data_IF_257719851826
#
_entry.id   IF_257719851826
#
_cell.length_a   1.000
_cell.length_b   1.000
_cell.length_c   1.000
_cell.angle_alpha   90.00
_cell.angle_beta   90.00
_cell.angle_gamma   90.00
#
_symmetry.space_group_name_H-M   'P 1'
#
loop_
_entity.id
_entity.type
_entity.pdbx_description
1 polymer ?
#
# COMPACT_ATOMS: atom_id res chain seq x y z
N UNK A 1 38.09 8.15 -31.54
CA UNK A 1 37.99 8.33 -29.84
C UNK A 1 36.93 7.24 -29.25
N UNK A 2 37.05 6.18 -29.00
CA UNK A 2 35.88 5.51 -28.70
C UNK A 2 34.94 5.65 -27.87
N UNK A 3 33.62 6.06 -27.87
CA UNK A 3 32.92 6.38 -26.81
C UNK A 3 32.77 5.44 -25.72
N UNK A 4 33.33 6.52 -24.65
CA UNK A 4 33.51 5.92 -23.35
C UNK A 4 32.15 5.30 -22.46
N UNK A 5 31.81 3.59 -22.51
CA UNK A 5 30.40 3.91 -21.88
C UNK A 5 30.75 3.52 -20.32
N UNK A 6 29.62 4.53 -20.01
CA UNK A 6 29.46 4.76 -18.63
C UNK A 6 28.55 3.72 -17.85
N UNK A 7 29.32 2.83 -16.79
CA UNK A 7 28.35 1.33 -16.34
C UNK A 7 27.78 1.87 -15.19
N UNK A 8 26.72 2.79 -14.98
CA UNK A 8 25.77 3.40 -13.96
C UNK A 8 25.55 2.57 -12.83
N UNK A 9 24.73 0.90 -13.09
CA UNK A 9 24.66 0.30 -11.97
C UNK A 9 26.05 -0.10 -10.81
N UNK A 10 27.22 -0.21 -11.95
CA UNK A 10 28.70 -0.58 -11.59
C UNK A 10 28.78 0.84 -10.31
N UNK A 11 28.86 1.91 -10.69
CA UNK A 11 28.97 3.00 -10.22
C UNK A 11 28.66 3.28 -8.84
N UNK A 12 26.87 3.03 -9.06
CA UNK A 12 26.09 2.99 -7.76
C UNK A 12 26.55 1.63 -6.35
N UNK A 13 26.88 0.57 -7.45
CA UNK A 13 27.08 -0.72 -6.51
C UNK A 13 28.45 -0.13 -5.46
N UNK A 14 29.45 0.10 -6.30
CA UNK A 14 30.74 0.54 -5.97
C UNK A 14 30.32 1.84 -4.32
N UNK A 15 30.25 2.35 -4.52
CA UNK A 15 29.75 3.41 -3.85
C UNK A 15 28.56 3.28 -2.76
N UNK A 16 27.65 2.35 -2.97
CA UNK A 16 26.54 2.08 -1.86
C UNK A 16 25.58 3.33 -1.66
N UNK A 17 25.14 3.09 -0.50
CA UNK A 17 24.13 4.34 -0.11
C UNK A 17 24.32 5.82 0.17
N UNK A 18 23.99 6.76 -0.93
CA UNK A 18 24.45 7.74 -0.77
C UNK A 18 23.63 9.11 -0.25
N UNK A 19 23.71 10.23 -0.90
CA UNK A 19 23.03 11.61 -0.62
C UNK A 19 21.81 11.42 -1.38
N UNK A 20 22.07 11.12 -2.56
CA UNK A 20 20.96 10.71 -3.82
C UNK A 20 20.26 9.77 -3.03
N UNK A 21 19.77 8.45 -2.70
CA UNK A 21 19.16 7.56 -2.35
C UNK A 21 18.33 7.57 -0.72
N UNK A 22 19.12 8.90 -0.22
CA UNK A 22 18.49 9.02 1.22
C UNK A 22 17.33 10.56 0.81
N UNK A 23 17.94 11.43 -0.55
CA UNK A 23 16.91 12.07 -0.66
C UNK A 23 15.86 11.86 -0.91
N UNK A 24 15.55 10.45 -2.34
CA UNK A 24 14.43 9.48 -2.66
C UNK A 24 13.67 9.08 -1.52
N UNK A 25 14.48 8.70 -0.92
CA UNK A 25 13.39 8.02 0.53
C UNK A 25 12.62 9.20 1.42
N UNK A 26 12.93 10.05 1.49
CA UNK A 26 12.88 11.41 2.21
C UNK A 26 11.55 11.81 1.41
N UNK A 27 11.40 11.91 0.08
CA UNK A 27 10.42 12.37 -0.52
C UNK A 27 9.33 10.88 -0.86
N UNK A 28 10.07 9.85 -0.81
CA UNK A 28 8.83 8.70 -0.64
C UNK A 28 7.92 8.56 0.35
N UNK A 29 8.82 8.86 1.76
CA UNK A 29 8.27 8.73 2.84
C UNK A 29 7.35 9.70 3.11
N UNK A 30 7.40 11.11 2.68
CA UNK A 30 6.46 12.12 2.87
C UNK A 30 5.03 11.64 1.49
N UNK A 31 5.48 11.44 0.06
CA UNK A 31 4.25 10.97 -0.43
C UNK A 31 3.46 9.64 -0.14
N UNK A 32 4.37 8.79 0.47
CA UNK A 32 3.47 7.48 1.07
C UNK A 32 2.66 7.25 2.16
N UNK A 33 3.59 8.21 2.92
CA UNK A 33 3.09 9.00 4.10
C UNK A 33 1.65 9.48 4.31
N UNK A 34 1.07 10.52 3.36
CA UNK A 34 -0.17 11.01 2.91
C UNK A 34 -0.58 10.47 1.71
N UNK A 35 -0.15 9.18 1.41
CA UNK A 35 -1.27 8.25 0.27
C UNK A 35 -2.04 7.54 1.71
N UNK A 36 -1.73 6.85 2.68
CA UNK A 36 -1.79 5.79 3.77
C UNK A 36 -3.33 7.19 4.34
N UNK A 37 -2.69 7.76 4.81
CA UNK A 37 -3.48 9.02 5.59
C UNK A 37 -5.10 9.12 4.56
N UNK A 38 -4.89 9.46 3.54
CA UNK A 38 -6.41 9.53 2.26
C UNK A 38 -7.38 7.94 2.26
N UNK A 39 -6.35 7.23 2.17
CA UNK A 39 -6.70 6.03 2.52
C UNK A 39 -8.07 5.16 3.54
N UNK A 40 -7.23 6.25 4.38
CA UNK A 40 -8.14 5.66 5.72
C UNK A 40 -9.33 6.81 6.01
N UNK A 41 -8.67 8.24 5.48
CA UNK A 41 -9.57 9.83 5.65
C UNK A 41 -11.42 9.32 6.03
N UNK A 42 -11.05 8.76 4.97
CA UNK A 42 -12.57 8.11 4.14
C UNK A 42 -13.73 7.64 5.86
N UNK A 43 -12.54 6.69 6.04
CA UNK A 43 -13.39 5.59 7.41
C UNK A 43 -13.46 6.54 8.44
N UNK A 44 -13.13 7.30 8.89
CA UNK A 44 -12.68 7.96 10.20
C UNK A 44 -13.94 9.16 9.57
N UNK A 45 -14.25 10.13 8.68
CA UNK A 45 -15.57 10.53 8.45
C UNK A 45 -16.73 10.07 8.11
N UNK A 46 -16.81 8.75 7.55
CA UNK A 46 -17.67 8.13 7.64
C UNK A 46 -18.83 8.07 9.03
N UNK A 47 -18.57 7.97 10.27
CA UNK A 47 -19.85 8.32 11.43
C UNK A 47 -20.78 9.58 11.06
N UNK A 48 -19.72 10.63 11.06
CA UNK A 48 -20.05 11.97 10.75
C UNK A 48 -20.91 12.07 10.29
N UNK A 49 -20.61 11.65 8.25
CA UNK A 49 -21.19 11.41 6.86
C UNK A 49 -22.75 11.20 7.32
N UNK A 50 -22.73 9.38 8.19
CA UNK A 50 -23.88 8.66 8.32
C UNK A 50 -24.69 9.44 8.87
N UNK A 51 -24.85 9.88 9.78
CA UNK A 51 -25.02 11.63 10.43
C UNK A 51 -25.59 12.37 10.10
N UNK A 52 -24.90 13.27 9.71
CA UNK A 52 -25.14 14.80 8.77
C UNK A 52 -26.46 14.58 7.73
N UNK A 53 -26.01 13.37 6.92
CA UNK A 53 -26.29 12.95 5.53
C UNK A 53 -27.51 11.77 6.23
N UNK A 54 -27.98 11.54 6.98
CA UNK A 54 -28.88 10.92 7.56
C UNK A 54 -29.10 9.56 6.63
N UNK A 55 -28.17 8.75 6.55
CA UNK A 55 -27.90 7.96 5.73
C UNK A 55 -28.39 6.64 6.08
N UNK A 56 -28.82 5.81 5.36
CA UNK A 56 -29.28 4.19 5.55
C UNK A 56 -27.93 3.60 6.14
N UNK A 57 -27.45 2.46 7.15
CA UNK A 57 -26.75 1.68 7.53
C UNK A 57 -26.38 1.29 5.78
N UNK A 58 -24.78 0.72 5.53
CA UNK A 58 -24.60 0.19 4.86
C UNK A 58 -24.01 1.11 3.06
N UNK A 59 -24.71 2.43 3.43
CA UNK A 59 -24.71 3.24 2.03
C UNK A 59 -23.47 3.87 1.84
N UNK A 60 -22.52 3.66 2.61
CA UNK A 60 -20.64 4.29 2.73
C UNK A 60 -20.20 3.17 1.90
N UNK A 61 -20.46 1.99 1.84
CA UNK A 61 -20.02 0.99 1.51
C UNK A 61 -19.58 0.53 -0.07
N UNK A 62 -20.04 1.32 -1.28
CA UNK A 62 -19.73 1.78 -2.61
C UNK A 62 -19.10 2.46 -2.32
N UNK A 63 -18.59 3.74 -1.27
CA UNK A 63 -18.31 4.95 -1.50
C UNK A 63 -16.50 4.09 -1.24
N UNK A 64 -16.52 3.30 0.27
CA UNK A 64 -15.41 2.86 0.41
C UNK A 64 -14.68 1.94 -0.90
N UNK A 65 -15.40 1.76 -1.35
CA UNK A 65 -15.01 0.56 -2.99
C UNK A 65 -14.84 1.63 -4.00
N UNK A 66 -15.47 2.66 -3.66
CA UNK A 66 -14.96 3.49 -4.64
C UNK A 66 -13.62 4.26 -4.99
N UNK A 67 -12.80 4.76 -3.83
CA UNK A 67 -11.26 4.72 -4.23
C UNK A 67 -10.38 3.57 -4.68
N UNK A 68 -10.61 2.34 -3.97
CA UNK A 68 -9.79 0.81 -4.23
C UNK A 68 -10.27 0.77 -5.59
N UNK A 69 -11.32 0.87 -6.33
CA UNK A 69 -11.51 0.79 -7.85
C UNK A 69 -10.65 1.88 -8.72
N UNK A 70 -10.68 2.90 -7.99
CA UNK A 70 -10.03 3.69 -8.60
C UNK A 70 -8.29 3.88 -8.26
N UNK A 71 -8.00 2.95 -7.50
CA UNK A 71 -6.37 2.77 -6.79
C UNK A 71 -6.42 1.54 -7.80
N UNK A 72 -7.23 0.36 -8.28
CA UNK A 72 -6.65 -0.29 -9.10
C UNK A 72 -6.24 0.38 -10.57
N UNK A 73 -7.16 0.79 -11.17
CA UNK A 73 -7.42 1.60 -12.51
C UNK A 73 -5.97 2.73 -12.05
N UNK A 74 -5.84 3.41 -11.44
CA UNK A 74 -4.88 4.65 -11.44
C UNK A 74 -3.12 3.60 -10.91
N UNK A 75 -3.71 2.36 -10.86
CA UNK A 75 -1.63 2.23 -10.73
C UNK A 75 -1.45 1.49 -12.31
N UNK A 76 -2.03 0.88 -12.82
CA UNK A 76 -2.16 0.63 -14.29
C UNK A 76 -1.91 1.83 -15.17
N UNK A 77 -2.70 3.08 -15.17
CA UNK A 77 -2.26 4.44 -15.26
C UNK A 77 -1.04 5.04 -15.62
N UNK A 78 -0.64 5.26 -13.81
CA UNK A 78 0.24 5.85 -13.69
C UNK A 78 1.05 5.05 -13.66
N UNK A 79 1.26 3.87 -13.38
CA UNK A 79 2.51 2.50 -13.88
C UNK A 79 3.14 3.25 -15.27
N UNK A 80 1.76 3.04 -16.46
CA UNK A 80 2.54 3.44 -17.99
C UNK A 80 3.07 4.81 -17.95
N UNK A 81 2.06 5.52 -17.30
CA UNK A 81 2.52 7.11 -17.52
C UNK A 81 4.11 7.26 -16.54
N UNK A 82 4.53 6.61 -15.70
CA UNK A 82 6.06 6.47 -15.02
C UNK A 82 6.82 6.06 -15.80
N UNK A 83 6.59 5.23 -17.32
CA UNK A 83 7.35 4.37 -17.92
C UNK A 83 8.06 5.59 -18.58
N UNK A 84 6.51 6.16 -19.28
CA UNK A 84 6.96 7.16 -20.90
C UNK A 84 7.11 8.16 -20.29
N UNK A 85 6.96 9.19 -19.03
CA UNK A 85 7.24 10.40 -18.78
C UNK A 85 8.38 10.32 -17.61
N UNK A 86 8.49 9.13 -17.31
CA UNK A 86 9.44 9.57 -15.61
C UNK A 86 8.69 9.00 -14.44
N UNK A 87 9.26 8.72 -13.93
CA UNK A 87 8.78 8.29 -11.87
C UNK A 87 8.44 9.55 -11.26
N UNK A 88 9.09 10.57 -11.48
CA UNK A 88 9.16 11.78 -10.71
C UNK A 88 7.56 13.00 -11.11
N UNK A 89 7.71 12.28 -12.25
CA UNK A 89 6.20 13.18 -13.15
C UNK A 89 5.30 12.16 -12.89
N UNK A 90 5.02 11.03 -12.70
CA UNK A 90 4.08 10.46 -12.38
C UNK A 90 3.82 10.76 -10.99
N UNK A 91 4.56 10.70 -10.17
CA UNK A 91 4.15 10.65 -9.04
C UNK A 91 3.98 12.19 -8.73
N UNK A 92 4.32 13.41 -9.25
CA UNK A 92 3.51 14.79 -9.29
C UNK A 92 2.19 14.81 -9.66
N UNK A 93 1.96 13.75 -11.03
CA UNK A 93 1.11 14.08 -11.33
C UNK A 93 -0.72 13.62 -10.66
N UNK A 94 0.16 12.29 -9.71
CA UNK A 94 -0.59 11.43 -9.19
C UNK A 94 -0.88 11.95 -7.73
N UNK A 95 0.13 12.61 -6.87
CA UNK A 95 -0.48 13.77 -5.69
C UNK A 95 -1.27 14.87 -6.23
N UNK A 96 -1.23 15.44 -7.18
CA UNK A 96 -2.10 16.76 -7.68
C UNK A 96 -3.28 16.05 -7.73
N UNK A 97 -3.84 14.78 -8.59
CA UNK A 97 -4.81 14.42 -8.62
C UNK A 97 -5.68 14.08 -7.54
N UNK A 98 -4.92 13.12 -6.73
CA UNK A 98 -5.89 12.72 -6.06
C UNK A 98 -6.07 14.31 -4.91
N UNK A 99 -4.67 15.06 -4.53
CA UNK A 99 -5.07 16.05 -3.56
C UNK A 99 -6.08 16.75 -3.89
N UNK A 100 -6.49 17.59 -5.26
CA UNK A 100 -7.26 17.81 -5.98
C UNK A 100 -8.58 17.55 -5.49
N UNK A 101 -9.54 16.21 -5.60
CA UNK A 101 -10.36 15.56 -5.67
C UNK A 101 -10.61 15.39 -4.38
N UNK A 102 -9.64 14.59 -3.26
CA UNK A 102 -9.57 14.65 -1.63
C UNK A 102 -10.16 16.02 -1.28
N UNK A 103 -9.93 17.46 -2.14
CA UNK A 103 -9.85 18.68 -1.67
C UNK A 103 -11.16 18.99 -1.64
N UNK A 104 -11.43 19.08 -3.45
CA UNK A 104 -12.91 18.33 -3.29
C UNK A 104 -13.95 17.83 -2.23
N UNK A 105 -13.91 16.77 -2.06
CA UNK A 105 -14.61 15.83 -1.32
C UNK A 105 -14.71 16.46 -0.24
N UNK A 106 -13.62 17.23 0.86
CA UNK A 106 -14.39 18.62 2.20
C UNK A 106 -15.39 19.26 1.88
N UNK A 107 -16.06 19.73 0.21
CA UNK A 107 -16.95 20.04 -0.31
C UNK A 107 -18.65 19.16 -0.86
N UNK A 108 -18.08 18.20 -0.71
CA UNK A 108 -19.27 17.25 -0.93
C UNK A 108 -20.32 17.06 0.01
N UNK A 109 -21.83 17.50 -0.74
CA UNK A 109 -23.22 17.50 0.02
C UNK A 109 -23.87 16.69 -0.62
N UNK A 110 -23.99 15.04 -1.01
CA UNK A 110 -24.08 13.82 -1.47
C UNK A 110 -23.14 12.76 -1.17
N UNK A 111 -24.03 12.04 -1.47
CA UNK A 111 -23.56 10.16 -1.30
C UNK A 111 -23.02 9.86 -2.51
N UNK A 112 -23.38 10.62 -4.07
CA UNK A 112 -22.87 11.12 -5.03
C UNK A 112 -21.78 11.35 -5.54
N UNK A 113 -21.91 12.82 -5.18
CA UNK A 113 -20.85 13.75 -5.25
C UNK A 113 -19.54 12.69 -4.43
N UNK A 114 -19.43 12.30 -3.51
CA UNK A 114 -18.58 12.00 -2.62
C UNK A 114 -18.30 10.12 -3.21
N UNK A 115 -19.01 9.65 -3.81
CA UNK A 115 -18.46 8.54 -4.62
C UNK A 115 -17.50 8.89 -6.02
N UNK A 116 -18.14 9.81 -6.47
CA UNK A 116 -17.31 10.19 -7.22
C UNK A 116 -15.71 10.97 -7.40
N UNK A 117 -15.87 11.86 -6.11
CA UNK A 117 -14.50 11.88 -6.08
C UNK A 117 -13.48 11.41 -5.40
N UNK A 118 -14.55 10.34 -4.54
CA UNK A 118 -13.22 9.22 -4.04
C UNK A 118 -12.70 7.98 -5.01
N UNK A 119 -13.29 7.74 -6.27
CA UNK A 119 -13.51 7.07 -7.35
C UNK A 119 -12.22 7.99 -7.84
N UNK A 120 -12.57 9.13 -8.22
CA UNK A 120 -11.25 9.94 -9.22
C UNK A 120 -10.13 10.24 -8.20
N UNK A 121 -10.11 10.24 -6.85
CA UNK A 121 -8.75 10.72 -6.18
C UNK A 121 -8.57 8.88 -5.98
N UNK A 122 -9.09 8.28 -5.68
CA UNK A 122 -8.07 7.09 -6.00
C UNK A 122 -7.22 6.92 -7.21
N UNK A 123 -8.23 7.12 -8.33
CA UNK A 123 -6.80 7.17 -9.35
C UNK A 123 -5.67 7.77 -9.23
N UNK A 124 -6.01 8.71 -8.99
CA UNK A 124 -4.29 9.66 -8.24
C UNK A 124 -3.37 8.68 -7.21
N UNK A 125 -4.26 8.25 -6.01
CA UNK A 125 -3.46 7.16 -4.98
C UNK A 125 -2.61 6.26 -5.46
N UNK A 126 -3.59 5.57 -6.92
CA UNK A 126 -3.22 4.49 -7.35
C UNK A 126 -1.97 4.35 -7.88
N UNK A 127 -1.30 5.39 -8.17
CA UNK A 127 -0.26 5.42 -9.01
C UNK A 127 0.72 6.06 -8.39
N UNK A 128 0.49 6.44 -7.14
CA UNK A 128 2.08 6.45 -5.78
C UNK A 128 2.61 5.17 -5.85
N UNK A 129 2.25 4.02 -4.76
CA UNK A 129 3.04 3.00 -4.40
C UNK A 129 3.67 2.54 -5.52
N UNK A 130 3.58 1.64 -7.26
CA UNK A 130 4.04 1.89 -7.97
C UNK A 130 5.21 2.61 -8.31
N UNK A 131 5.02 3.54 -8.43
CA UNK A 131 6.46 4.72 -8.96
C UNK A 131 7.43 5.24 -7.57
N UNK A 132 6.54 4.87 -6.39
CA UNK A 132 7.47 5.06 -5.16
C UNK A 132 8.65 3.87 -5.40
N UNK A 133 8.03 2.70 -5.30
CA UNK A 133 8.79 1.41 -5.75
C UNK A 133 9.40 1.48 -6.63
N UNK A 134 9.09 1.63 -8.09
CA UNK A 134 10.21 1.80 -9.20
C UNK A 134 11.05 2.66 -8.85
N UNK A 135 11.05 4.10 -8.52
CA UNK A 135 12.22 5.15 -8.77
C UNK A 135 12.95 5.04 -7.08
N UNK A 136 12.75 4.23 -6.61
CA UNK A 136 13.69 3.93 -5.20
C UNK A 136 14.68 2.68 -5.78
N UNK A 137 13.92 1.92 -6.73
CA UNK A 137 14.49 0.60 -7.28
C UNK A 137 15.14 0.84 -7.71
N UNK A 138 15.17 1.57 -8.79
CA UNK A 138 15.92 1.91 -9.98
C UNK A 138 16.87 2.78 -10.13
N UNK A 139 16.92 3.64 -8.64
CA UNK A 139 17.89 4.13 -8.38
C UNK A 139 18.90 3.29 -6.68
N UNK A 140 18.45 2.58 -6.87
CA UNK A 140 19.56 1.78 -5.73
C UNK A 140 20.70 0.68 -6.01
N UNK A 141 21.47 0.88 -5.46
CA UNK A 141 22.51 -0.29 -5.40
C UNK A 141 21.82 -2.26 -5.92
N UNK A 142 22.18 -3.00 -6.48
CA UNK A 142 22.14 -4.21 -6.39
C UNK A 142 21.20 -4.75 -5.01
N UNK A 143 22.58 -4.99 -4.04
CA UNK A 143 21.99 -5.19 -2.50
C UNK A 143 21.14 -4.99 -2.36
N UNK A 144 20.78 -3.41 -2.70
CA UNK A 144 19.71 -2.78 -1.77
C UNK A 144 18.48 -2.58 -2.33
N UNK A 145 18.30 -2.87 -3.64
CA UNK A 145 17.14 -2.55 -4.27
C UNK A 145 15.50 -2.51 -3.52
N UNK A 146 15.71 -3.93 -3.07
CA UNK A 146 14.34 -4.88 -2.41
C UNK A 146 14.19 -4.01 -1.06
N UNK A 147 15.64 -3.82 -0.42
CA UNK A 147 15.20 -3.13 0.68
C UNK A 147 14.89 -1.70 1.00
N UNK A 148 15.08 -0.96 -0.31
CA UNK A 148 14.86 0.25 -0.07
C UNK A 148 13.67 0.51 -0.67
N UNK A 149 13.13 0.32 -1.54
CA UNK A 149 11.74 -0.32 -2.48
C UNK A 149 11.01 -0.35 -1.15
N UNK A 150 10.79 -1.76 -0.02
CA UNK A 150 9.99 -1.83 1.11
C UNK A 150 10.00 -0.79 2.41
N UNK A 151 11.23 -0.19 2.53
CA UNK A 151 11.25 0.78 3.34
C UNK A 151 10.57 2.01 3.19
N UNK A 152 10.55 2.40 1.24
CA UNK A 152 10.04 3.38 0.96
C UNK A 152 7.82 3.47 0.66
N UNK A 153 7.83 2.18 1.35
CA UNK A 153 6.43 1.62 1.28
C UNK A 153 5.89 1.48 2.28
N UNK A 154 6.52 1.57 3.45
CA UNK A 154 6.59 0.56 5.52
C UNK A 154 5.98 2.13 5.79
N UNK A 155 5.93 2.93 5.12
CA UNK A 155 5.04 4.16 6.24
C UNK A 155 3.60 4.31 6.11
N UNK A 156 3.03 3.63 4.92
CA UNK A 156 1.94 3.64 4.59
C UNK A 156 0.78 3.59 6.05
N UNK A 157 0.83 2.29 6.61
CA UNK A 157 0.00 2.05 8.08
C UNK A 157 0.09 3.82 8.96
N UNK A 158 1.26 3.81 9.19
CA UNK A 158 1.96 4.86 10.13
C UNK A 158 0.78 6.08 9.43
N UNK A 159 0.88 6.82 8.45
CA UNK A 159 0.00 7.64 7.39
C UNK A 159 -1.56 7.18 8.02
N UNK A 160 -1.74 6.30 7.86
CA UNK A 160 -3.22 5.46 7.99
C UNK A 160 -3.71 5.76 9.48
N UNK A 161 -2.63 6.04 10.34
CA UNK A 161 -2.78 6.12 11.84
C UNK A 161 -3.52 7.61 12.05
N UNK A 162 -2.58 8.52 10.96
CA UNK A 162 -2.82 10.09 11.38
C UNK A 162 -4.78 10.13 11.61
N UNK A 163 -5.08 10.27 10.54
CA UNK A 163 -6.42 10.74 10.54
C UNK A 163 -7.74 10.26 12.03
N UNK A 164 -7.06 9.24 12.47
CA UNK A 164 -7.44 9.04 14.14
C UNK A 164 -7.48 9.81 14.72
N UNK A 165 -6.02 10.40 15.09
CA UNK A 165 -5.53 11.42 15.67
C UNK A 165 -6.39 12.74 15.27
N UNK A 166 -6.20 13.56 13.98
CA UNK A 166 -7.04 14.35 13.28
C UNK A 166 -8.42 14.50 13.60
N UNK A 167 -8.95 13.16 13.80
CA UNK A 167 -10.63 12.82 14.08
C UNK A 167 -11.09 13.10 15.81
N UNK A 168 -9.55 12.80 16.77
CA UNK A 168 -10.03 13.02 18.00
C UNK A 168 -9.81 14.33 18.44
N UNK A 169 -8.89 14.82 18.04
CA UNK A 169 -8.71 16.46 18.36
C UNK A 169 -9.20 17.53 17.01
N UNK A 170 -9.48 17.40 16.54
CA UNK A 170 -9.96 18.53 14.99
C UNK A 170 -11.01 18.08 14.81
N UNK A 171 -11.76 17.10 14.89
CA UNK A 171 -13.40 16.95 13.72
C UNK A 171 -14.72 17.54 15.22
N UNK A 172 -14.29 17.22 16.47
CA UNK A 172 -15.22 17.96 17.13
C UNK A 172 -15.62 19.63 16.98
N UNK A 173 -14.39 20.13 16.54
CA UNK A 173 -14.17 21.61 16.02
C UNK A 173 -14.63 22.10 15.03
N UNK A 174 -14.30 20.85 13.88
CA UNK A 174 -14.04 21.43 12.80
C UNK A 174 -15.16 20.76 12.00
N UNK A 175 -15.56 19.60 12.25
CA UNK A 175 -16.45 18.90 11.80
C UNK A 175 -15.19 18.01 10.57
N UNK A 176 -16.19 17.42 9.81
CA UNK A 176 -15.43 15.60 9.37
C UNK A 176 -14.46 16.34 7.77
N UNK A 177 -14.93 17.48 7.27
CA UNK A 177 -14.33 18.22 6.34
C UNK A 177 -12.73 18.46 6.55
N UNK A 178 -12.27 18.83 7.78
CA UNK A 178 -11.21 18.65 8.27
C UNK A 178 -10.23 17.83 7.66
N UNK A 179 -10.67 16.55 7.31
CA UNK A 179 -10.01 15.49 6.95
C UNK A 179 -9.59 15.41 5.64
N UNK A 180 -10.38 15.91 4.84
CA UNK A 180 -9.90 15.67 3.31
C UNK A 180 -9.49 17.49 3.12
N UNK A 181 -9.81 18.75 4.08
CA UNK A 181 -9.03 19.64 4.00
C UNK A 181 -7.33 19.41 4.04
N UNK A 182 -6.75 18.34 4.97
CA UNK A 182 -5.78 18.46 5.11
C UNK A 182 -5.40 17.12 4.26
N UNK A 183 -5.92 15.54 3.65
CA UNK A 183 -5.88 15.26 2.72
C UNK A 183 -5.54 15.43 1.53
N UNK A 184 -6.20 16.99 1.44
CA UNK A 184 -6.15 16.98 -0.12
C UNK A 184 -4.89 18.62 -0.27
N UNK A 185 -5.03 19.41 0.59
CA UNK A 185 -4.01 20.27 0.62
C UNK A 185 -1.93 19.66 0.54
N UNK A 186 -2.38 19.04 1.31
CA UNK A 186 -0.52 18.67 2.25
C UNK A 186 -0.37 17.84 0.36
N UNK A 187 -0.65 16.72 0.31
CA UNK A 187 -0.45 16.20 -1.05
C UNK A 187 -0.16 17.17 -2.65
N UNK A 188 -1.27 18.53 -2.88
CA UNK A 188 -0.57 19.81 -3.43
C UNK A 188 0.70 20.34 -3.20
N UNK A 189 0.81 20.49 -2.43
CA UNK A 189 2.39 21.24 -1.33
C UNK A 189 3.03 20.01 -2.08
N UNK A 190 2.98 18.60 -1.41
CA UNK A 190 4.52 17.45 -1.53
C UNK A 190 4.43 17.53 -3.12
N UNK A 191 3.26 17.28 -4.13
CA UNK A 191 3.16 17.74 -5.27
C UNK A 191 4.00 18.53 -6.11
N UNK A 192 3.72 19.78 -5.68
CA UNK A 192 4.57 21.20 -6.05
C UNK A 192 6.34 21.30 -5.65
N UNK A 193 6.31 20.95 -3.88
CA UNK A 193 7.41 20.96 -3.55
C UNK A 193 8.26 19.34 -4.32
N UNK A 194 7.86 18.50 -4.96
CA UNK A 194 8.82 17.31 -5.92
C UNK A 194 8.57 17.78 -6.54
N UNK A 195 8.37 18.45 -7.43
CA UNK A 195 8.41 19.03 -8.67
C UNK A 195 9.68 19.81 -8.80
N UNK A 196 10.00 20.27 -8.00
CA UNK A 196 11.03 21.79 -7.54
C UNK A 196 12.35 21.03 -6.96
N UNK A 197 12.21 19.77 -5.96
CA UNK A 197 13.41 19.40 -5.29
C UNK A 197 13.19 17.84 -5.22
N UNK A 198 12.77 16.99 -5.99
CA UNK A 198 12.67 15.73 -6.38
C UNK A 198 13.34 15.87 -7.71
N UNK A 199 14.67 14.58 -7.09
CA UNK A 199 15.08 14.08 -8.51
C UNK A 199 14.61 12.82 -9.04
N UNK A 200 14.72 12.94 -10.22
CA UNK A 200 14.17 11.83 -11.45
C UNK A 200 15.01 10.08 -11.25
N UNK A 201 14.74 9.41 -11.27
CA UNK A 201 15.21 7.99 -11.92
C UNK A 201 15.92 7.94 -12.36
N UNK A 202 17.16 7.25 -11.95
CA UNK A 202 18.15 7.21 -12.43
C UNK A 202 17.95 6.58 -13.97
N UNK A 203 17.52 5.42 -13.90
CA UNK A 203 17.09 4.40 -14.84
C UNK A 203 16.67 5.30 -16.13
N UNK A 204 15.90 6.14 -16.18
CA UNK A 204 14.44 7.04 -16.78
C UNK A 204 15.69 7.97 -17.57
N UNK A 205 16.67 8.54 -16.41
CA UNK A 205 17.74 9.75 -17.42
C UNK A 205 18.88 9.10 -17.77
N UNK A 206 19.50 7.38 -17.74
CA UNK A 206 20.06 7.16 -18.83
C UNK A 206 19.27 6.96 -19.84
N UNK A 207 17.74 6.87 -20.23
CA UNK A 207 17.51 6.12 -21.24
C UNK A 207 17.16 7.40 -21.89
N UNK A 208 17.60 8.80 -21.56
CA UNK A 208 16.62 10.32 -22.42
C UNK A 208 18.06 11.24 -22.56
N UNK A 209 18.00 11.13 -23.55
CA UNK A 209 19.39 12.03 -24.02
C UNK A 209 18.87 14.00 -23.22
N UNK A 210 17.38 13.99 -23.41
CA UNK A 210 17.25 14.86 -23.00
C UNK A 210 17.62 15.44 -21.24
N UNK A 211 17.71 14.38 -20.60
CA UNK A 211 18.22 14.33 -19.09
C UNK A 211 19.80 14.01 -19.17
N UNK A 212 20.70 14.48 -20.26
CA UNK A 212 22.09 14.23 -19.95
C UNK A 212 22.40 14.82 -19.19
N UNK A 213 22.60 15.98 -19.16
CA UNK A 213 23.59 17.28 -18.09
C UNK A 213 22.88 17.25 -16.78
N UNK A 214 21.36 16.19 -16.54
CA UNK A 214 21.25 16.03 -15.10
C UNK A 214 21.89 14.57 -14.74
N UNK A 215 21.93 14.22 -15.35
CA UNK A 215 22.83 12.60 -15.25
C UNK A 215 24.37 13.00 -15.41
N UNK A 216 25.02 13.86 -15.97
CA UNK A 216 26.29 14.10 -15.34
C UNK A 216 26.63 14.54 -14.39
N UNK A 217 25.92 15.78 -13.69
CA UNK A 217 25.86 16.41 -12.77
C UNK A 217 25.71 15.35 -11.29
N UNK A 218 24.92 14.37 -12.09
CA UNK A 218 24.64 12.89 -10.55
C UNK A 218 25.74 12.34 -10.70
N UNK A 219 26.20 11.78 -11.79
CA UNK A 219 27.68 10.75 -11.57
C UNK A 219 28.97 11.90 -10.92
N UNK A 220 28.96 13.05 -11.26
CA UNK A 220 29.77 13.61 -10.83
C UNK A 220 29.84 13.84 -9.25
N UNK A 221 28.36 14.13 -8.42
CA UNK A 221 28.48 13.95 -7.34
C UNK A 221 28.28 12.25 -6.51
N UNK A 222 27.84 11.52 -6.67
CA UNK A 222 28.25 10.30 -6.70
C UNK A 222 29.26 9.97 -6.99
N UNK A 223 30.27 10.06 -7.84
CA UNK A 223 31.95 9.84 -8.16
C UNK A 223 32.65 10.77 -8.63
N UNK A 224 33.06 11.69 -7.22
CA UNK A 224 34.24 13.02 -7.92
C UNK A 224 35.43 12.66 -8.89
N UNK A 225 35.90 12.99 -9.16
CA UNK A 225 36.65 12.95 -10.36
C UNK A 225 36.51 11.29 -11.28
N UNK A 226 35.19 11.21 -11.44
CA UNK A 226 35.36 10.22 -12.66
C UNK A 226 35.28 10.91 -14.35
N UNK A 227 36.81 10.44 -15.18
CA UNK A 227 36.80 10.90 -16.25
C UNK A 227 35.31 11.10 -16.99
N UNK A 228 34.56 11.77 -17.56
CA UNK A 228 33.59 11.46 -18.15
C UNK A 228 33.79 11.91 -18.96
N UNK A 229 33.65 11.57 -20.56
CA UNK A 229 33.98 12.05 -21.53
C UNK A 229 32.62 13.21 -22.47
N UNK A 230 32.74 13.73 -23.13
CA UNK A 230 31.66 14.74 -23.79
C UNK A 230 30.79 14.11 -24.39
N UNK A 231 31.12 12.90 -25.03
CA UNK A 231 30.22 11.90 -25.76
C UNK A 231 30.05 10.23 -24.83
N UNK A 232 30.41 10.07 -23.53
CA UNK A 232 29.83 9.00 -22.80
C UNK A 232 28.72 8.75 -22.93
N UNK A 233 28.32 7.51 -23.12
CA UNK A 233 27.50 6.63 -23.20
C UNK A 233 26.33 5.90 -21.86
N UNK A 234 26.03 6.36 -20.93
CA UNK A 234 25.02 5.71 -19.76
C UNK A 234 24.50 4.65 -19.97
N UNK A 235 24.78 3.30 -19.67
CA UNK A 235 24.44 2.41 -19.87
C UNK A 235 23.69 1.41 -17.99
N UNK A 236 22.88 1.07 -18.38
CA UNK A 236 22.55 0.32 -17.46
C UNK A 236 22.55 -1.53 -17.41
N UNK A 237 23.64 -2.23 -17.05
CA UNK A 237 24.35 -3.40 -17.20
C UNK A 237 23.15 -4.26 -17.18
N UNK A 238 22.06 -4.06 -16.50
CA UNK A 238 21.78 -5.17 -15.45
C UNK A 238 20.08 -5.76 -16.37
N UNK A 239 19.73 -4.78 -17.43
CA UNK A 239 18.56 -5.26 -17.83
C UNK A 239 18.28 -6.37 -18.76
N UNK A 240 18.26 -7.57 -17.86
CA UNK A 240 18.03 -8.92 -19.02
C UNK A 240 16.85 -8.58 -19.95
N UNK A 241 16.40 -8.06 -21.57
CA UNK A 241 15.60 -7.66 -21.58
C UNK A 241 14.91 -9.39 -21.89
N UNK A 242 13.69 -9.81 -21.03
CA UNK A 242 12.63 -10.38 -21.03
C UNK A 242 12.11 -10.33 -22.10
N UNK A 243 12.08 -11.43 -23.39
CA UNK A 243 11.36 -11.47 -24.41
C UNK A 243 9.84 -11.85 -24.07
N UNK A 244 8.40 -11.02 -24.39
CA UNK A 244 6.99 -10.48 -23.91
C UNK A 244 7.02 -11.65 -22.50
N UNK A 245 6.27 -10.95 -21.66
CA UNK A 245 6.02 -11.48 -20.52
C UNK A 245 4.32 -12.88 -20.99
N UNK A 246 4.75 -13.84 -21.31
CA UNK A 246 3.59 -14.95 -20.96
C UNK A 246 3.03 -14.89 -19.45
N UNK A 247 1.65 -14.78 -19.15
CA UNK A 247 0.51 -15.06 -17.76
C UNK A 247 1.04 -16.51 -17.63
N UNK A 248 1.11 -17.36 -18.96
CA UNK A 248 1.26 -18.71 -18.57
C UNK A 248 2.13 -19.56 -17.97
N UNK A 249 3.08 -18.67 -17.93
CA UNK A 249 4.90 -19.26 -17.20
C UNK A 249 4.54 -19.51 -15.80
N UNK A 250 3.37 -18.59 -15.02
CA UNK A 250 3.13 -18.56 -13.57
C UNK A 250 2.39 -19.75 -13.12
N UNK A 251 1.48 -20.95 -14.56
CA UNK A 251 1.32 -22.32 -13.86
C UNK A 251 1.65 -22.89 -14.81
N UNK A 252 3.16 -23.11 -14.56
CA UNK A 252 4.06 -24.12 -15.19
C UNK A 252 5.02 -24.62 -14.05
N UNK A 253 5.69 -25.60 -14.00
CA UNK A 253 6.76 -25.94 -13.10
C UNK A 253 6.00 -26.51 -11.54
N UNK A 254 4.77 -26.65 -11.83
CA UNK A 254 4.24 -27.52 -10.22
C UNK A 254 3.18 -26.05 -9.67
N UNK A 255 3.05 -24.83 -10.05
CA UNK A 255 2.81 -23.90 -9.77
C UNK A 255 1.53 -23.31 -9.97
N UNK A 256 0.74 -24.25 -11.10
CA UNK A 256 -0.85 -24.38 -11.50
C UNK A 256 -1.69 -24.24 -10.45
N UNK A 257 -1.39 -25.37 -9.44
CA UNK A 257 -2.36 -24.49 -8.20
C UNK A 257 -1.70 -23.43 -7.21
N UNK A 258 -0.86 -23.59 -7.26
CA UNK A 258 -0.35 -22.60 -6.12
C UNK A 258 -0.06 -21.12 -6.05
N UNK A 259 -0.10 -20.74 -7.47
CA UNK A 259 -0.49 -19.65 -8.49
C UNK A 259 -1.86 -18.97 -7.73
N UNK A 260 -2.77 -19.44 -8.32
CA UNK A 260 -4.28 -18.94 -7.72
C UNK A 260 -4.49 -18.95 -6.47
N UNK A 261 -4.50 -20.11 -5.60
CA UNK A 261 -4.33 -20.11 -3.92
C UNK A 261 -3.39 -19.06 -3.78
N UNK A 262 -2.41 -18.94 -4.05
CA UNK A 262 -1.49 -17.47 -3.43
C UNK A 262 -2.39 -16.14 -4.14
N UNK A 263 -2.61 -15.99 -5.49
CA UNK A 263 -3.95 -14.85 -5.35
C UNK A 263 -4.90 -14.80 -4.62
N UNK A 264 -5.55 -16.02 -4.32
CA UNK A 264 -6.53 -15.34 -3.26
C UNK A 264 -6.69 -15.55 -1.98
N UNK A 265 -5.46 -16.12 -1.49
CA UNK A 265 -5.13 -15.54 0.12
C UNK A 265 -4.89 -14.50 -0.11
N UNK A 266 -3.67 -13.52 -0.67
CA UNK A 266 -3.87 -12.25 -0.39
C UNK A 266 -4.99 -11.40 -0.66
N UNK A 267 -5.71 -11.73 -1.88
CA UNK A 267 -7.91 -11.86 -1.93
C UNK A 267 -8.33 -11.74 -0.50
N UNK A 268 -7.98 -12.60 0.41
CA UNK A 268 -8.86 -13.17 1.79
C UNK A 268 -8.44 -11.71 2.60
N UNK A 269 -6.73 -11.94 2.88
CA UNK A 269 -6.41 -11.30 3.60
C UNK A 269 -6.66 -9.40 3.28
N UNK A 270 -6.79 -8.85 2.02
CA UNK A 270 -7.15 -7.98 1.86
C UNK A 270 -8.89 -7.12 2.07
N UNK A 271 -9.59 -8.22 2.20
CA UNK A 271 -10.34 -8.42 2.05
C UNK A 271 -11.20 -8.07 3.59
N UNK A 272 -10.34 -8.67 4.43
CA UNK A 272 -10.37 -8.40 5.97
C UNK A 272 -9.90 -7.22 6.30
N UNK A 273 -8.85 -6.84 5.97
CA UNK A 273 -7.96 -5.76 6.30
C UNK A 273 -8.96 -4.14 5.91
N UNK A 274 -9.46 -4.18 4.58
CA UNK A 274 -10.36 -3.63 4.10
C UNK A 274 -12.03 -2.88 4.98
N UNK A 275 -11.91 -4.05 4.95
CA UNK A 275 -13.54 -4.68 6.23
C UNK A 275 -13.18 -3.67 6.79
N UNK A 276 -12.25 -4.14 8.34
CA UNK A 276 -11.42 -3.69 9.44
C UNK A 276 -11.70 -2.21 9.07
N UNK A 277 -10.54 -1.41 8.54
CA UNK A 277 -10.13 -0.32 8.25
C UNK A 277 -11.51 0.33 7.65
N UNK A 278 -12.59 -0.13 7.29
CA UNK A 278 -13.71 0.80 6.68
C UNK A 278 -14.53 0.76 7.70
N UNK A 279 -14.82 0.05 8.36
CA UNK A 279 -16.30 -0.17 9.10
C UNK A 279 -15.99 -0.30 10.66
N UNK A 280 -14.43 -0.30 11.24
CA UNK A 280 -14.82 -0.12 12.93
C UNK A 280 -14.98 1.06 13.31
N UNK A 281 -14.85 2.23 12.82
CA UNK A 281 -15.33 3.76 13.37
C UNK A 281 -16.74 3.75 13.29
N UNK A 282 -17.35 3.46 12.03
CA UNK A 282 -18.85 3.53 12.14
C UNK A 282 -19.31 2.38 13.42
N UNK A 283 -18.87 1.13 13.09
CA UNK A 283 -19.88 0.10 14.01
C UNK A 283 -19.59 0.38 15.47
N UNK A 284 -18.35 0.71 15.73
CA UNK A 284 -17.92 1.49 17.16
C UNK A 284 -18.58 2.45 17.60
N UNK A 285 -19.10 3.68 16.78
CA UNK A 285 -19.89 4.69 16.82
C UNK A 285 -21.49 4.48 17.34
N UNK A 286 -21.78 2.98 15.86
CA UNK A 286 -23.35 2.57 16.39
C UNK A 286 -23.17 1.18 17.73
N UNK A 287 -22.31 1.36 18.36
CA UNK A 287 -22.23 0.85 19.82
C UNK A 287 -21.99 1.62 20.79
N UNK A 288 -22.66 2.88 20.55
CA UNK A 288 -22.93 3.96 21.33
C UNK A 288 -21.32 4.46 21.98
N UNK A 289 -20.36 4.54 21.47
CA UNK A 289 -19.11 4.30 22.18
C UNK A 289 -18.26 5.83 22.12
N UNK A 290 -17.79 6.78 23.04
CA UNK A 290 -17.11 7.77 22.81
C UNK A 290 -16.45 8.24 21.57
N UNK A 291 -16.93 9.32 20.52
CA UNK A 291 -15.58 9.53 19.59
C UNK A 291 -14.69 9.26 19.19
N UNK A 292 -13.64 10.06 20.58
CA UNK A 292 -12.22 9.97 20.78
C UNK A 292 -12.03 8.16 20.90
N UNK A 293 -12.30 8.02 21.34
CA UNK A 293 -12.59 6.36 21.65
C UNK A 293 -12.36 5.58 20.73
N UNK A 294 -13.53 5.51 19.25
CA UNK A 294 -13.48 5.29 18.02
C UNK A 294 -12.37 5.36 17.01
N UNK A 295 -11.71 6.92 17.50
CA UNK A 295 -10.64 7.35 16.42
C UNK A 295 -9.68 6.88 16.81
N UNK A 296 -9.53 6.57 18.12
CA UNK A 296 -7.76 5.70 18.72
C UNK A 296 -7.78 4.39 18.36
N UNK A 297 -9.38 3.70 18.47
CA UNK A 297 -9.19 2.59 18.18
C UNK A 297 -8.75 2.45 16.42
N UNK A 298 -9.39 3.19 15.46
CA UNK A 298 -9.56 3.21 14.13
C UNK A 298 -7.26 3.39 14.35
N UNK A 299 -6.91 4.14 14.76
CA UNK A 299 -5.70 4.37 15.09
C UNK A 299 -4.41 3.49 15.43
N UNK A 300 -5.01 2.65 16.46
CA UNK A 300 -4.38 1.45 17.05
C UNK A 300 -4.15 0.45 16.32
N UNK A 301 -5.43 0.32 15.56
CA UNK A 301 -5.51 -0.92 14.42
C UNK A 301 -4.07 -0.22 13.54
N UNK A 302 -3.78 0.70 13.00
CA UNK A 302 -2.97 1.28 12.05
C UNK A 302 -1.24 0.87 12.97
N UNK A 303 -0.98 1.32 14.28
CA UNK A 303 0.08 1.20 14.86
C UNK A 303 0.40 -0.12 15.09
N UNK A 304 -0.75 -0.80 15.58
CA UNK A 304 -0.30 -2.06 15.57
C UNK A 304 0.15 -3.07 14.45
N UNK A 305 -0.81 -2.56 13.20
CA UNK A 305 0.27 -3.04 12.03
C UNK A 305 0.96 -2.81 11.56
N UNK A 306 1.74 -1.32 11.88
CA UNK A 306 3.10 -0.88 11.49
C UNK A 306 3.81 -1.83 12.35
N UNK A 307 3.55 -1.93 13.55
CA UNK A 307 4.46 -2.57 14.44
C UNK A 307 4.58 -4.53 13.99
N UNK A 308 3.57 -4.78 13.41
CA UNK A 308 3.43 -6.06 13.37
C UNK A 308 3.84 -6.68 11.66
N UNK A 309 4.21 -5.15 10.58
CA UNK A 309 4.82 -5.31 9.99
C UNK A 309 6.21 -5.33 9.22
N UNK A 310 6.56 -4.76 10.80
CA UNK A 310 8.22 -5.06 10.88
C UNK A 310 8.92 -5.76 11.67
N UNK A 311 8.12 -6.39 12.99
CA UNK A 311 8.65 -7.43 13.57
C UNK A 311 8.12 -9.08 12.83
N UNK A 312 7.19 -8.55 12.37
CA UNK A 312 7.02 -10.31 11.52
C UNK A 312 7.64 -10.30 10.46
N UNK A 313 7.97 -9.44 9.64
CA UNK A 313 8.95 -9.41 8.19
C UNK A 313 10.38 -10.65 8.90
N UNK A 314 10.77 -10.25 10.19
CA UNK A 314 11.72 -10.89 10.58
C UNK A 314 11.18 -12.58 11.24
N UNK A 315 10.54 -12.79 11.52
CA UNK A 315 10.11 -13.98 11.92
C UNK A 315 9.66 -14.98 10.77
N UNK A 316 9.34 -14.39 9.77
CA UNK A 316 8.83 -14.81 8.86
C UNK A 316 9.65 -15.30 7.80
N UNK A 317 11.05 -14.93 7.99
CA UNK A 317 12.49 -15.11 7.07
C UNK A 317 12.57 -16.43 7.06
N UNK A 318 12.37 -16.78 8.67
CA UNK A 318 12.77 -18.65 9.08
C UNK A 318 11.31 -19.96 9.08
N UNK A 319 10.84 -18.98 8.97
CA UNK A 319 9.25 -20.22 9.22
C UNK A 319 8.23 -20.26 8.36
N UNK A 320 8.13 -18.79 6.90
CA UNK A 320 7.21 -19.11 5.89
C UNK A 320 6.04 -19.38 5.77
N UNK A 321 5.55 -20.06 5.30
CA UNK A 321 3.90 -20.44 5.34
C UNK A 321 3.26 -20.71 6.43
N UNK A 322 4.04 -21.48 7.42
CA UNK A 322 3.41 -22.29 8.42
C UNK A 322 3.44 -20.89 9.60
N UNK A 323 4.28 -19.99 9.83
CA UNK A 323 4.02 -18.66 10.51
C UNK A 323 2.69 -17.85 9.94
N UNK A 324 3.09 -18.07 8.61
CA UNK A 324 1.82 -17.24 8.18
C UNK A 324 0.65 -18.04 8.38
N UNK A 325 0.17 -18.81 8.22
CA UNK A 325 -0.58 -20.27 8.47
C UNK A 325 -1.54 -19.84 9.91
N UNK A 326 -0.38 -20.13 11.56
CA UNK A 326 0.09 -19.96 12.66
C UNK A 326 -0.87 -18.12 12.81
N UNK A 327 -0.23 -17.08 11.92
CA UNK A 327 -0.85 -15.66 11.86
C UNK A 327 -2.24 -15.80 11.71
N UNK A 328 -2.66 -17.01 10.34
CA UNK A 328 -4.57 -16.49 10.35
C UNK A 328 -5.35 -17.33 11.47
N UNK A 329 -4.83 -18.18 12.00
CA UNK A 329 -5.69 -18.54 13.13
C UNK A 329 -5.82 -18.20 14.00
N UNK A 330 -4.56 -17.23 14.53
CA UNK A 330 -4.43 -16.13 15.71
C UNK A 330 -5.35 -14.94 15.62
N UNK A 331 -5.34 -14.45 14.42
CA UNK A 331 -6.34 -13.26 13.59
C UNK A 331 -7.52 -13.33 13.83
N UNK A 332 -8.22 -14.84 13.78
CA UNK A 332 -9.76 -15.51 13.57
C UNK A 332 -10.19 -15.13 15.24
N UNK A 333 -9.51 -15.32 16.58
CA UNK A 333 -10.69 -15.06 17.63
C UNK A 333 -10.05 -13.32 18.05
N UNK A 334 -8.79 -13.02 17.43
CA UNK A 334 -8.31 -11.41 17.90
C UNK A 334 -9.35 -10.55 17.36
N UNK A 335 -9.84 -10.92 15.58
CA UNK A 335 -10.57 -10.02 14.94
C UNK A 335 -12.01 -10.02 15.66
N UNK A 336 -12.87 -11.32 16.18
CA UNK A 336 -14.49 -11.73 16.19
C UNK A 336 -14.26 -11.23 17.79
N UNK A 337 -13.31 -10.82 18.54
CA UNK A 337 -13.02 -10.29 19.52
C UNK A 337 -13.54 -9.09 20.17
N UNK A 338 -12.84 -8.44 18.79
CA UNK A 338 -13.27 -6.56 18.76
C UNK A 338 -14.78 -5.84 19.36
N UNK A 339 -15.75 -6.94 18.38
CA UNK A 339 -16.96 -6.71 19.22
C UNK A 339 -17.43 -6.66 20.62
N UNK A 340 -17.23 -7.35 21.37
CA UNK A 340 -17.10 -7.67 22.53
C UNK A 340 -16.17 -6.46 23.41
N UNK A 341 -15.24 -7.00 22.71
CA UNK A 341 -14.10 -5.88 23.43
C UNK A 341 -14.33 -4.23 23.59
N UNK A 342 -15.01 -3.85 22.51
CA UNK A 342 -16.17 -2.05 23.06
C UNK A 342 -16.84 -2.46 23.74
N UNK A 343 -17.27 -3.20 23.99
CA UNK A 343 -18.36 -3.48 25.53
C UNK A 343 -17.83 -3.18 26.77
N UNK A 344 -16.76 -4.28 27.17
CA UNK A 344 -15.57 -4.10 28.00
C UNK A 344 -15.26 -2.96 29.14
N UNK A 345 -14.15 -2.23 28.06
CA UNK A 345 -13.31 -1.13 28.52
C UNK A 345 -12.69 -0.19 27.17
N UNK A 346 -12.43 0.55 27.02
CA UNK A 346 -11.44 1.60 26.05
C UNK A 346 -10.30 0.71 25.80
N UNK A 347 -9.57 0.27 27.18
CA UNK A 347 -8.26 -0.52 27.13
C UNK A 347 -8.25 -1.54 26.63
N UNK A 348 -9.42 -2.61 26.71
CA UNK A 348 -9.78 -3.91 25.53
C UNK A 348 -10.05 -3.34 24.25
N UNK A 349 -10.55 -2.71 23.86
CA UNK A 349 -10.95 -2.05 22.80
C UNK A 349 -9.56 -1.58 21.71
N UNK A 350 -8.78 -1.28 22.47
CA UNK A 350 -7.59 -0.74 22.02
C UNK A 350 -6.46 -1.87 21.84
N UNK A 351 -6.40 -2.55 22.74
CA UNK A 351 -5.51 -3.64 22.67
C UNK A 351 -6.38 -4.54 21.78
N UNK A 352 -7.53 -4.75 21.47
CA UNK A 352 -7.86 -5.84 20.16
C UNK A 352 -7.26 -5.39 18.98
N UNK A 353 -7.75 -4.15 18.85
CA UNK A 353 -7.79 -3.62 17.80
C UNK A 353 -6.31 -3.00 17.08
N UNK A 354 -4.84 -2.80 18.08
CA UNK A 354 -3.90 -2.84 17.88
C UNK A 354 -3.45 -4.52 17.71
N UNK A 355 -3.95 -5.34 18.09
CA UNK A 355 -3.52 -6.69 17.82
C UNK A 355 -3.83 -7.23 16.24
N UNK A 356 -5.11 -7.27 16.47
CA UNK A 356 -5.90 -7.03 14.70
C UNK A 356 -5.19 -6.65 13.38
N UNK A 357 -4.70 -5.49 14.09
CA UNK A 357 -3.57 -4.89 12.86
C UNK A 357 -2.52 -5.42 13.14
N UNK A 358 -1.84 -6.05 14.33
CA UNK A 358 -0.70 -6.38 14.25
C UNK A 358 -0.54 -7.67 13.31
N UNK A 359 -1.68 -8.44 13.45
CA UNK A 359 -1.86 -9.90 13.10
C UNK A 359 -2.17 -9.49 10.95
N UNK A 360 -2.81 -8.54 11.05
CA UNK A 360 -3.49 -8.68 9.69
C UNK A 360 -2.30 -7.94 8.72
N UNK A 361 -2.09 -6.95 9.51
CA UNK A 361 -0.96 -5.92 7.86
C UNK A 361 0.36 -6.90 8.03
N UNK A 362 0.94 -7.79 9.66
CA UNK A 362 1.77 -8.68 9.39
C UNK A 362 1.83 -10.02 8.42
N UNK A 363 0.55 -10.55 8.45
CA UNK A 363 0.12 -11.35 7.48
C UNK A 363 0.43 -11.03 6.11
N UNK A 364 -0.13 -9.61 5.89
CA UNK A 364 0.44 -9.02 4.39
C UNK A 364 1.77 -8.90 4.24
N UNK A 365 2.36 -8.43 4.97
CA UNK A 365 4.00 -8.72 4.67
C UNK A 365 4.72 -9.78 4.51
N UNK A 366 4.09 -10.87 5.24
CA UNK A 366 4.19 -12.02 5.45
C UNK A 366 3.77 -12.79 3.91
N UNK A 367 2.57 -12.96 3.23
CA UNK A 367 2.41 -13.22 1.69
C UNK A 367 2.93 -12.47 0.98
N UNK A 368 3.46 -11.35 1.11
CA UNK A 368 4.31 -10.09 -0.10
C UNK A 368 5.25 -11.03 -0.43
N UNK A 369 6.94 -11.35 1.30
CA UNK A 369 7.76 -11.73 1.04
C UNK A 369 7.76 -13.32 0.72
N UNK A 370 6.83 -14.38 1.42
CA UNK A 370 6.63 -15.47 0.62
C UNK A 370 6.34 -15.76 -0.93
N UNK A 371 5.06 -14.69 -1.40
CA UNK A 371 4.65 -15.20 -2.75
C UNK A 371 6.19 -14.60 -3.69
N UNK A 372 6.84 -13.62 -3.66
CA UNK A 372 7.75 -13.68 -3.75
C UNK A 372 8.59 -14.86 -3.69
N UNK A 373 9.01 -15.55 -3.03
CA UNK A 373 9.87 -16.21 -3.15
C UNK A 373 9.56 -17.81 -3.79
N UNK A 374 7.86 -17.62 -3.79
CA UNK A 374 7.76 -19.07 -4.43
C UNK A 374 8.13 -18.98 -6.27
N UNK A 375 8.08 -18.16 -6.53
CA UNK A 375 8.33 -17.81 -8.12
C UNK A 375 9.44 -17.83 -8.34
N UNK A 376 10.22 -18.38 -9.37
CA UNK A 376 11.60 -18.79 -9.41
C UNK A 376 12.12 -17.33 -10.03
N UNK A 377 13.06 -16.52 -10.30
CA UNK A 377 13.70 -15.35 -9.82
C UNK A 377 13.32 -14.87 -11.63
N UNK A 378 13.15 -15.48 -12.91
CA UNK A 378 12.97 -14.59 -13.58
C UNK A 378 11.31 -14.47 -13.65
N UNK A 379 10.87 -14.89 -12.96
CA UNK A 379 9.11 -14.91 -13.15
C UNK A 379 8.80 -14.01 -11.58
N UNK A 380 9.63 -13.94 -10.71
CA UNK A 380 8.89 -13.18 -9.05
C UNK A 380 8.45 -11.68 -9.52
N UNK A 381 9.29 -11.09 -10.17
CA UNK A 381 8.72 -9.65 -10.35
C UNK A 381 6.91 -9.57 -11.15
N UNK A 382 6.89 -10.39 -12.70
CA UNK A 382 5.57 -10.77 -12.92
C UNK A 382 4.50 -11.27 -11.86
N UNK A 383 5.09 -12.55 -11.01
CA UNK A 383 4.05 -12.96 -10.07
C UNK A 383 3.37 -12.54 -9.29
N UNK A 384 4.50 -11.31 -8.28
CA UNK A 384 4.31 -10.53 -7.16
C UNK A 384 3.09 -9.51 -7.72
N UNK A 385 3.55 -8.90 -9.15
CA UNK A 385 2.88 -7.71 -9.75
C UNK A 385 1.14 -8.33 -10.06
N UNK A 386 0.61 -9.94 -10.37
CA UNK A 386 0.04 -10.22 -10.36
C UNK A 386 -1.28 -10.96 -9.43
N UNK A 387 -0.25 -11.26 -8.12
CA UNK A 387 -0.44 -11.09 -6.93
C UNK A 387 -1.19 -10.07 -6.50
N UNK A 388 -0.59 -9.08 -6.64
CA UNK A 388 -0.78 -7.44 -6.07
C UNK A 388 -1.99 -7.20 -6.72
N UNK A 389 -2.22 -7.03 -7.97
CA UNK A 389 -3.33 -6.86 -8.86
C UNK A 389 -5.00 -6.89 -8.84
N UNK A 390 -4.82 -9.10 -8.22
CA UNK A 390 -5.33 -9.71 -8.41
C UNK A 390 -5.83 -9.20 -7.04
N UNK A 391 -5.05 -9.54 -5.86
CA UNK A 391 -5.68 -9.60 -4.61
C UNK A 391 -6.03 -8.51 -4.07
N UNK A 392 -6.33 -6.94 -5.06
CA UNK A 392 -6.97 -6.09 -4.98
C UNK A 392 -8.46 -6.57 -5.00
N UNK A 393 -8.73 -7.15 -5.41
CA UNK A 393 -10.62 -7.73 -5.35
C UNK A 393 -11.22 -7.64 -4.45
N UNK A 394 -10.12 -8.74 -3.29
CA UNK A 394 -10.04 -8.65 -2.01
C UNK A 394 -10.35 -7.26 -1.22
N UNK A 395 -9.11 -6.03 -1.04
CA UNK A 395 -10.00 -4.64 -1.05
C UNK A 395 -11.12 -4.21 -1.58
N UNK A 396 -11.61 -4.73 -2.69
CA UNK A 396 -12.67 -3.58 -3.16
C UNK A 396 -14.06 -4.37 -2.40
N UNK A 397 -14.44 -5.96 -2.24
CA UNK A 397 -15.52 -6.98 -1.73
C UNK A 397 -15.21 -6.22 -0.70
N UNK A 398 -14.16 -6.41 0.52
CA UNK A 398 -14.13 -5.97 1.70
C UNK A 398 -14.95 -5.26 2.23
N UNK A 399 -14.98 -4.11 1.57
CA UNK A 399 -15.71 -2.66 2.02
C UNK A 399 -17.48 -3.29 1.85
N UNK A 400 -17.70 -3.78 0.51
CA UNK A 400 -19.26 -4.01 0.27
C UNK A 400 -19.77 -5.20 1.31
N UNK A 401 -19.11 -5.85 1.62
CA UNK A 401 -19.60 -7.12 2.26
C UNK A 401 -20.16 -6.38 3.48
N UNK A 402 -19.36 -5.17 4.02
CA UNK A 402 -19.61 -5.10 5.20
C UNK A 402 -20.87 -4.31 5.38
N UNK A 403 -21.26 -3.46 3.97
CA UNK A 403 -22.24 -3.01 4.01
C UNK A 403 -23.80 -4.23 3.50
N UNK A 404 -23.36 -5.01 3.23
CA UNK A 404 -24.46 -6.19 3.19
C UNK A 404 -24.95 -6.57 4.46
N UNK A 405 -23.92 -6.72 5.75
CA UNK A 405 -23.83 -7.19 7.29
C UNK A 405 -23.98 -6.23 8.03
N UNK A 406 -24.72 -4.84 7.32
CA UNK A 406 -24.80 -4.02 8.07
C UNK A 406 -26.24 -3.53 9.19
N UNK A 407 -26.46 -4.13 10.05
CA UNK A 407 -28.04 -3.64 10.81
C UNK A 407 -27.63 -5.87 11.50
N UNK A 408 -26.79 -5.67 11.35
CA UNK A 408 -26.29 -6.82 12.63
C UNK A 408 -26.03 -6.38 13.85
N UNK A 409 -26.17 -7.14 14.59
CA UNK A 409 -25.36 -7.29 16.37
C UNK A 409 -23.69 -6.51 15.91
N UNK A 410 -22.92 -5.84 16.53
CA UNK A 410 -21.55 -5.41 16.40
C UNK A 410 -20.95 -7.08 16.85
N UNK A 411 -21.31 -7.39 17.26
CA UNK A 411 -20.92 -8.76 17.84
C UNK A 411 -20.74 -9.44 17.16
N UNK A 412 -21.74 -9.96 16.51
CA UNK A 412 -22.11 -10.68 15.46
C UNK A 412 -21.42 -10.34 13.87
N UNK A 413 -21.08 -8.86 13.63
CA UNK A 413 -20.59 -8.70 12.38
C UNK A 413 -18.78 -9.00 12.48
N UNK A 414 -18.37 -8.69 13.75
CA UNK A 414 -17.22 -9.25 14.22
C UNK A 414 -16.27 -10.29 14.03
N UNK A 415 -17.25 -11.03 14.31
CA UNK A 415 -17.43 -13.05 13.84
C UNK A 415 -17.75 -12.94 12.65
N UNK A 416 -18.50 -13.07 12.06
CA UNK A 416 -18.38 -12.84 10.26
C UNK A 416 -16.95 -11.74 9.84
N UNK A 417 -16.53 -11.31 9.98
CA UNK A 417 -15.52 -10.38 9.68
C UNK A 417 -14.40 -11.21 9.78
N UNK A 418 -14.11 -12.60 10.50
CA UNK A 418 -13.26 -13.35 10.51
C UNK A 418 -13.14 -14.24 9.81
N UNK A 419 -14.43 -14.26 8.95
CA UNK A 419 -14.35 -15.77 8.21
C UNK A 419 -13.75 -15.23 6.87
N UNK A 420 -12.68 -14.77 6.40
CA UNK A 420 -11.93 -14.07 5.20
C UNK A 420 -10.77 -14.77 5.97
N UNK A 421 -9.68 -14.74 7.50
CA UNK A 421 -9.11 -15.49 8.29
C UNK A 421 -8.97 -16.80 8.32
N UNK A 422 -10.01 -17.42 8.46
CA UNK A 422 -10.31 -19.05 8.42
C UNK A 422 -10.35 -19.41 7.30
N UNK A 423 -10.53 -18.93 6.33
CA UNK A 423 -10.64 -19.36 4.90
C UNK A 423 -9.12 -18.99 4.89
N UNK A 424 -8.39 -18.20 4.75
CA UNK A 424 -6.97 -17.79 4.69
C UNK A 424 -6.15 -18.59 5.86
N UNK A 425 -6.11 -18.92 6.64
CA UNK A 425 -5.69 -20.29 7.23
C UNK A 425 -5.90 -21.81 6.50
N UNK A 426 -6.51 -22.13 6.13
CA UNK A 426 -6.89 -23.40 5.58
C UNK A 426 -6.02 -23.24 3.70
N UNK A 427 -6.51 -22.07 3.21
CA UNK A 427 -5.60 -21.51 1.59
C UNK A 427 -4.42 -21.88 2.36
N UNK A 428 -3.75 -21.20 2.85
CA UNK A 428 -1.91 -21.26 3.18
C UNK A 428 -1.46 -22.57 3.53
N UNK A 429 -2.24 -23.35 4.93
CA UNK A 429 -2.05 -24.40 4.85
C UNK A 429 -1.93 -25.66 3.31
N UNK A 430 -2.58 -25.48 2.76
CA UNK A 430 -3.35 -25.97 0.91
C UNK A 430 -1.52 -25.50 0.70
N UNK A 431 -1.32 -24.26 0.25
CA UNK A 431 -0.70 -23.89 -0.74
C UNK A 431 1.04 -24.39 0.64
N UNK A 432 1.19 -24.91 1.67
CA UNK A 432 2.08 -25.38 2.78
C UNK A 432 2.16 -26.42 2.09
N UNK A 433 1.52 -27.68 2.28
CA UNK A 433 1.35 -28.97 2.38
C UNK A 433 1.76 -29.20 0.42
N UNK A 434 1.51 -28.49 -0.40
CA UNK A 434 2.05 -28.14 -2.05
C UNK A 434 3.42 -28.24 -2.22
N UNK A 435 3.34 -27.16 -1.34
CA UNK A 435 4.54 -26.63 -2.41
C UNK A 435 5.99 -27.64 -1.32
N UNK A 436 5.66 -28.16 -0.11
CA UNK A 436 6.17 -29.11 0.42
C UNK A 436 6.17 -30.77 -0.76
N UNK A 437 5.12 -30.75 -0.87
CA UNK A 437 5.82 -32.00 -2.47
C UNK A 437 6.28 -31.96 -2.92
N UNK A 438 5.72 -30.46 -3.62
CA UNK A 438 6.67 -30.00 -5.28
C UNK A 438 7.98 -29.61 -4.60
N UNK A 439 8.71 -29.46 -3.73
CA UNK A 439 10.20 -29.48 -3.40
C UNK A 439 10.70 -30.73 -3.42
N UNK A 440 9.84 -31.88 -2.81
CA UNK A 440 10.12 -33.10 -2.57
C UNK A 440 10.29 -33.88 -3.94
N UNK A 441 9.51 -33.69 -4.88
CA UNK A 441 9.55 -34.35 -6.03
C UNK A 441 10.42 -33.35 -7.25
#
# INVERSE_FOLDING_TARGET
MADKVVPVSRLLDERGLGAFQIKLLIWSFFIVLIDGYDIAAIAFAAPSLVREWALKPGALGPVFSASLVGILIGSALFGWIGDRYGRKAALVWSNLLFGVFTLAAAYATNLDQMFWLRLLAGLGIGGVIPNVVAINAESAPRKLRATLAIIAVGCVPIGGAIPGFVTAALVPQYGWQILFLIGGIVPIIIAIAAQIGMPESIKYMTLHESQRGKMERLITAISPGYPLSPNAKFVIEDEQQFPGFNPAYLFRQGLAVITPLLWLLFALNLMGYFFLLSWTPTLMTAAKLPPTTVALAGASLQVGGTVGALLLCWWLQRHRFLAIAIMFVIAVPVVGSIGFAGLTSQAALLTATFFAGFLVLGIQSGINVVGALIYPTSLRANGSGWQLGIGRIGSIVGPLMGALFVGMPVQQLYMWSALPFVAGAAVCFAIHRLNTARLAA
#
